data_IF_710798841096
#
_entry.id   IF_710798841096
#
_cell.length_a   1.000
_cell.length_b   1.000
_cell.length_c   1.000
_cell.angle_alpha   90.00
_cell.angle_beta   90.00
_cell.angle_gamma   90.00
#
_symmetry.space_group_name_H-M   'P 1'
#
loop_
_entity.id
_entity.type
_entity.pdbx_description
1 polymer ?
#
# COMPACT_ATOMS: atom_id res chain seq x y z
N UNK A 1 9.37 8.16 -0.03
CA UNK A 1 7.93 8.93 -0.58
C UNK A 1 6.88 9.18 1.13
N UNK A 2 6.25 10.59 1.13
CA UNK A 2 5.61 11.08 2.19
C UNK A 2 3.81 11.33 1.67
N UNK A 3 3.21 10.86 2.60
CA UNK A 3 1.78 11.00 2.43
C UNK A 3 0.98 9.80 3.00
N UNK A 4 -0.18 10.18 3.11
CA UNK A 4 -0.90 9.04 4.07
C UNK A 4 -1.56 8.37 2.84
N UNK A 5 -1.78 6.82 2.92
CA UNK A 5 -2.17 5.89 1.83
C UNK A 5 -3.66 5.89 1.58
N UNK A 6 -3.95 6.69 1.01
CA UNK A 6 -5.50 6.74 0.92
C UNK A 6 -5.85 6.27 -0.90
N UNK A 7 -6.98 5.81 -1.67
CA UNK A 7 -7.06 5.79 -3.14
C UNK A 7 -6.99 6.81 -3.70
N UNK A 8 -5.98 6.97 -4.68
CA UNK A 8 -5.17 8.15 -5.59
C UNK A 8 -4.89 9.49 -4.51
N UNK A 9 -4.46 9.12 -3.55
CA UNK A 9 -3.63 9.99 -3.06
C UNK A 9 -2.56 11.23 -3.66
N UNK A 10 -2.41 11.84 -3.00
CA UNK A 10 -1.74 13.33 -3.43
C UNK A 10 -0.72 12.85 -2.69
N UNK A 11 0.78 12.64 -2.90
CA UNK A 11 2.39 11.82 -1.91
C UNK A 11 2.83 12.97 -2.62
N UNK A 12 3.86 13.20 -1.41
CA UNK A 12 5.28 13.76 -1.96
C UNK A 12 6.48 12.79 -2.03
N UNK A 13 6.88 12.80 -3.40
CA UNK A 13 8.20 11.95 -3.68
C UNK A 13 9.15 12.85 -3.19
N UNK A 14 10.20 12.37 -2.46
CA UNK A 14 11.13 13.00 -1.81
C UNK A 14 12.80 12.16 -2.62
N UNK A 15 13.08 13.27 -3.04
CA UNK A 15 14.62 13.15 -4.11
C UNK A 15 16.18 13.46 -3.18
N UNK A 16 16.54 12.64 -3.21
CA UNK A 16 17.88 12.53 -2.61
C UNK A 16 18.92 12.76 -3.44
N UNK A 17 19.78 13.91 -4.25
CA UNK A 17 21.09 14.13 -5.13
C UNK A 17 22.14 13.68 -4.25
N UNK A 18 22.96 13.31 -5.22
CA UNK A 18 24.35 12.47 -4.70
C UNK A 18 24.85 13.68 -3.78
N UNK A 19 24.95 15.38 -4.28
CA UNK A 19 25.28 16.54 -3.62
C UNK A 19 24.85 16.83 -2.28
N UNK A 20 23.62 16.11 -2.00
CA UNK A 20 22.57 16.16 -0.31
C UNK A 20 22.14 16.69 -0.55
N UNK A 21 21.69 17.51 -1.85
CA UNK A 21 20.58 17.87 -1.78
C UNK A 21 19.40 17.18 -1.49
N UNK A 22 17.99 17.73 -1.66
CA UNK A 22 16.54 16.64 -1.46
C UNK A 22 15.50 17.66 -2.42
N UNK A 23 15.13 17.47 -3.35
CA UNK A 23 13.87 17.93 -3.81
C UNK A 23 12.17 17.17 -3.46
N UNK A 24 11.45 17.84 -3.24
CA UNK A 24 9.85 17.60 -3.07
C UNK A 24 9.28 17.94 -3.89
N UNK A 25 8.55 16.42 -4.88
CA UNK A 25 7.95 16.42 -5.69
C UNK A 25 6.29 16.08 -5.62
N UNK A 26 5.20 16.95 -6.07
CA UNK A 26 3.86 16.26 -5.39
C UNK A 26 3.43 15.00 -6.84
N UNK A 27 3.26 14.06 -6.37
CA UNK A 27 2.74 12.88 -7.19
C UNK A 27 1.62 12.31 -6.92
N UNK A 28 0.91 11.36 -7.92
CA UNK A 28 -0.33 11.14 -7.32
C UNK A 28 -0.28 9.40 -7.67
N UNK A 29 -0.91 8.88 -6.26
CA UNK A 29 -0.73 7.67 -5.65
C UNK A 29 -1.43 6.54 -6.89
N UNK A 30 -1.03 5.04 -7.66
CA UNK A 30 -1.88 4.47 -8.11
C UNK A 30 -2.41 3.20 -7.58
N UNK A 31 -2.64 3.98 -6.02
CA UNK A 31 -3.42 2.43 -5.46
C UNK A 31 -4.71 3.16 -6.01
N UNK A 32 -5.73 2.36 -6.40
CA UNK A 32 -6.65 3.26 -6.96
C UNK A 32 -8.09 2.41 -6.20
N UNK A 33 -7.66 2.05 -5.65
CA UNK A 33 -8.86 1.56 -4.49
C UNK A 33 -8.52 1.02 -3.27
N UNK A 34 -9.44 0.97 -2.20
CA UNK A 34 -9.26 0.44 -0.56
C UNK A 34 -8.47 -0.84 -0.66
N UNK A 35 -8.84 -1.65 -1.88
CA UNK A 35 -8.29 -3.07 -1.64
C UNK A 35 -7.27 -3.11 -1.50
N UNK A 36 -6.48 -2.38 -2.75
CA UNK A 36 -4.94 -2.34 -3.48
C UNK A 36 -4.26 -1.48 -2.09
N UNK A 37 -4.79 -0.54 -1.35
CA UNK A 37 -3.99 -0.37 -0.07
C UNK A 37 -4.22 -0.89 0.89
N UNK A 38 -4.89 -1.68 1.55
CA UNK A 38 -4.99 -3.00 1.88
C UNK A 38 -3.53 -3.60 1.63
N UNK A 39 -3.99 -4.52 0.48
CA UNK A 39 -2.62 -4.88 0.15
C UNK A 39 -1.43 -4.58 0.16
N UNK A 40 -1.15 -3.18 -0.43
CA UNK A 40 -0.11 -2.63 -0.26
C UNK A 40 0.56 -2.48 1.63
N UNK A 41 -0.32 -2.20 2.17
CA UNK A 41 0.35 -2.03 3.92
C UNK A 41 0.70 -3.65 4.00
N UNK A 42 -0.08 -4.30 3.89
CA UNK A 42 -0.21 -5.89 4.25
C UNK A 42 1.46 -6.71 3.81
N UNK A 43 1.87 -5.71 2.49
CA UNK A 43 3.53 -6.09 2.14
C UNK A 43 3.24 -6.87 0.75
N UNK A 44 1.91 -6.95 0.27
CA UNK A 44 1.54 -8.04 -0.79
C UNK A 44 0.46 -8.86 -0.55
N UNK A 45 -0.21 -9.11 -2.04
CA UNK A 45 -1.44 -10.52 -1.56
C UNK A 45 -1.27 -11.93 -0.78
N UNK A 46 -0.10 -12.26 -0.86
CA UNK A 46 0.40 -13.54 -0.09
C UNK A 46 0.52 -13.28 1.47
N UNK A 47 1.04 -12.08 1.77
CA UNK A 47 0.87 -11.36 3.55
C UNK A 47 -0.42 -10.94 3.88
N UNK A 48 -1.41 -10.53 3.08
CA UNK A 48 -2.52 -10.16 3.14
C UNK A 48 -3.67 -11.48 3.59
N UNK A 49 -3.31 -12.68 2.28
CA UNK A 49 -3.97 -13.85 2.84
C UNK A 49 -3.60 -15.07 3.89
N UNK A 50 -1.89 -14.63 4.25
CA UNK A 50 -1.87 -15.39 5.64
C UNK A 50 -2.07 -14.78 6.58
N UNK A 51 -2.15 -12.91 6.55
CA UNK A 51 -3.11 -12.39 7.99
C UNK A 51 -4.75 -12.52 8.11
N UNK A 52 -5.14 -13.21 6.74
CA UNK A 52 -6.56 -12.86 6.85
C UNK A 52 -7.00 -14.83 7.42
N UNK A 53 -5.99 -15.30 6.89
CA UNK A 53 -5.65 -16.92 7.06
C UNK A 53 -5.54 -17.29 8.57
N UNK A 54 -4.77 -16.61 9.49
CA UNK A 54 -3.76 -16.54 11.01
C UNK A 54 -5.50 -15.26 11.71
N UNK A 55 -5.39 -14.52 11.25
CA UNK A 55 -7.57 -13.91 11.57
C UNK A 55 -8.33 -14.55 11.25
N UNK A 56 -8.99 -15.99 11.32
CA UNK A 56 -9.92 -17.15 10.81
C UNK A 56 -10.81 -15.83 10.27
N UNK A 57 -10.60 -15.18 9.16
CA UNK A 57 -11.44 -14.62 8.32
C UNK A 57 -11.55 -15.31 6.93
N UNK A 58 -10.93 -16.33 6.57
CA UNK A 58 -11.14 -17.06 5.86
C UNK A 58 -11.68 -18.60 6.26
N UNK A 59 -12.79 -18.80 6.16
CA UNK A 59 -13.42 -20.05 5.95
C UNK A 59 -13.66 -20.49 4.62
N UNK A 60 -12.77 -21.63 4.44
CA UNK A 60 -13.18 -22.38 3.55
C UNK A 60 -13.99 -23.23 3.45
N UNK A 61 -14.60 -23.69 4.10
CA UNK A 61 -15.75 -24.35 4.49
C UNK A 61 -17.05 -24.18 3.48
N UNK A 62 -17.39 -22.94 3.31
CA UNK A 62 -18.88 -22.97 2.86
C UNK A 62 -19.12 -22.12 0.89
N UNK A 63 -17.77 -22.55 0.34
CA UNK A 63 -17.83 -23.25 -1.00
C UNK A 63 -18.00 -24.41 -1.05
N UNK A 64 -19.84 -24.97 -0.96
CA UNK A 64 -20.10 -26.52 -1.51
C UNK A 64 -21.29 -26.34 -2.33
#
# INVERSE_FOLDING_TARGET
VKGEHTPRAEMTLVITRANGETLQVPVISRLDTAEEVLIYEAGGVVQRFAKDFLEGKVDVATTA
#
